data_IF_535509084520
#
_entry.id   IF_535509084520
#
_cell.length_a   1.000
_cell.length_b   1.000
_cell.length_c   1.000
_cell.angle_alpha   90.00
_cell.angle_beta   90.00
_cell.angle_gamma   90.00
#
_symmetry.space_group_name_H-M   'P 1'
#
loop_
_entity.id
_entity.type
_entity.pdbx_description
1 polymer ?
#
# COMPACT_ATOMS: atom_id res chain seq x y z
N UNK A 1 -12.57 -1.45 -18.42
CA UNK A 1 -11.35 -2.08 -17.68
C UNK A 1 -11.39 -2.67 -16.05
N UNK A 2 -10.41 -3.48 -16.20
CA UNK A 2 -10.55 -3.66 -14.48
C UNK A 2 -9.99 -2.76 -13.43
N UNK A 3 -10.37 -2.20 -12.68
CA UNK A 3 -10.20 -1.54 -11.26
C UNK A 3 -9.33 -2.27 -10.35
N UNK A 4 -8.76 -2.02 -9.67
CA UNK A 4 -8.43 -3.07 -7.90
C UNK A 4 -8.63 -2.03 -7.12
N UNK A 5 -8.97 -2.06 -5.88
CA UNK A 5 -9.41 -1.27 -4.60
C UNK A 5 -8.17 -1.97 -3.46
N UNK A 6 -7.25 -1.09 -3.05
CA UNK A 6 -6.69 -1.53 -1.94
C UNK A 6 -7.14 -0.65 -0.51
N UNK A 7 -7.82 -1.63 0.37
CA UNK A 7 -7.72 -1.17 1.85
C UNK A 7 -7.34 -1.79 3.03
N UNK A 8 -6.71 -0.51 3.47
CA UNK A 8 -5.92 -0.81 4.70
C UNK A 8 -6.87 -0.71 5.92
N UNK A 9 -6.99 -2.20 6.77
CA UNK A 9 -7.30 -2.16 7.82
C UNK A 9 -6.14 -2.20 8.90
N UNK A 10 -6.06 -1.38 9.77
CA UNK A 10 -4.78 -1.26 10.48
C UNK A 10 -5.20 -1.59 11.89
N UNK A 11 -6.41 -2.03 12.30
CA UNK A 11 -6.54 -2.35 13.54
C UNK A 11 -6.61 -4.03 13.15
N UNK A 12 -6.76 -4.76 12.21
CA UNK A 12 -7.18 -6.06 12.13
C UNK A 12 -5.35 -6.50 11.52
N UNK A 13 -4.66 -5.37 11.10
CA UNK A 13 -3.70 -5.75 10.28
C UNK A 13 -3.51 -6.24 9.26
N UNK A 14 -4.43 -5.94 8.42
CA UNK A 14 -4.59 -6.37 6.58
C UNK A 14 -4.85 -5.51 5.67
N UNK A 15 -4.83 -5.54 4.82
CA UNK A 15 -5.04 -5.36 3.10
C UNK A 15 -5.56 -6.09 3.00
N UNK A 16 -6.91 -5.19 2.53
CA UNK A 16 -7.94 -6.17 1.27
C UNK A 16 -7.45 -6.02 -0.03
N UNK A 17 -7.57 -6.74 -0.99
CA UNK A 17 -7.69 -6.45 -2.31
C UNK A 17 -8.71 -6.49 -2.57
N UNK A 18 -9.98 -5.91 -3.59
CA UNK A 18 -10.98 -5.84 -4.34
C UNK A 18 -10.80 -5.53 -5.46
N UNK A 19 -11.63 -6.64 -6.42
CA UNK A 19 -11.79 -6.09 -7.97
C UNK A 19 -13.26 -5.16 -7.88
N UNK A 20 -13.36 -4.01 -9.01
CA UNK A 20 -13.85 -3.06 -9.19
C UNK A 20 -14.68 -3.47 -10.49
N UNK A 21 -15.75 -4.12 -10.70
CA UNK A 21 -16.46 -4.49 -11.98
C UNK A 21 -17.03 -3.14 -12.68
N UNK A 22 -17.23 -3.43 -13.32
CA UNK A 22 -18.11 -2.01 -14.52
C UNK A 22 -19.07 -1.32 -14.11
N UNK A 23 -20.03 -2.26 -12.98
CA UNK A 23 -21.50 -1.81 -12.46
C UNK A 23 -21.00 -1.39 -11.46
N UNK A 24 -19.38 -1.17 -11.07
CA UNK A 24 -19.36 -0.74 -9.55
C UNK A 24 -19.17 -1.94 -8.70
N UNK A 25 -19.96 -3.33 -8.79
CA UNK A 25 -19.75 -3.81 -7.96
C UNK A 25 -18.08 -4.21 -7.19
N UNK A 26 -18.29 -4.39 -6.36
CA UNK A 26 -16.49 -5.02 -5.77
C UNK A 26 -16.70 -6.19 -4.68
N UNK A 27 -15.72 -6.88 -5.42
CA UNK A 27 -15.62 -8.34 -4.82
C UNK A 27 -14.32 -8.23 -4.31
N UNK A 28 -13.80 -9.20 -3.20
CA UNK A 28 -13.22 -9.17 -2.40
C UNK A 28 -11.87 -10.81 -3.38
N UNK A 29 -10.82 -10.26 -3.75
CA UNK A 29 -9.97 -11.54 -3.85
C UNK A 29 -8.90 -11.96 -3.20
N UNK A 30 -8.21 -10.89 -2.55
CA UNK A 30 -7.52 -11.23 -1.30
C UNK A 30 -7.41 -10.82 0.21
N UNK A 31 -6.87 -11.21 1.17
CA UNK A 31 -7.16 -10.59 2.35
C UNK A 31 -4.91 -11.08 2.57
N UNK A 32 -4.59 -10.05 2.68
CA UNK A 32 -3.22 -9.89 3.37
C UNK A 32 -2.62 -9.30 4.70
N UNK A 33 -2.29 -10.70 5.55
CA UNK A 33 -2.00 -9.99 6.81
C UNK A 33 -0.51 -9.05 6.59
N UNK A 34 -0.46 -8.22 7.41
CA UNK A 34 1.36 -7.55 7.65
C UNK A 34 1.45 -7.13 9.37
N UNK A 35 2.46 -7.46 9.00
CA UNK A 35 3.30 -7.44 10.28
C UNK A 35 3.37 -6.43 11.04
N UNK A 36 1.86 -5.56 11.14
CA UNK A 36 2.21 -4.61 12.32
C UNK A 36 0.76 -3.63 11.37
N UNK A 37 0.63 -2.74 11.88
CA UNK A 37 -0.84 -1.41 11.75
C UNK A 37 -0.45 -1.02 9.90
N UNK A 38 -1.36 -1.12 9.37
CA UNK A 38 -0.93 -0.70 7.91
C UNK A 38 -1.55 0.64 7.65
N UNK A 39 -0.48 1.62 7.76
CA UNK A 39 -0.87 3.14 6.88
C UNK A 39 0.45 3.85 7.06
N UNK A 40 0.66 4.71 5.71
CA UNK A 40 0.08 4.61 4.57
C UNK A 40 0.53 4.28 3.91
N UNK A 41 -0.47 3.64 2.34
CA UNK A 41 -0.06 3.19 1.45
C UNK A 41 -0.24 3.97 -0.06
N UNK A 42 0.55 3.47 -0.95
CA UNK A 42 0.86 4.21 -2.26
C UNK A 42 0.87 3.07 -3.13
N UNK A 43 0.17 3.19 -4.31
CA UNK A 43 0.58 2.53 -5.69
C UNK A 43 1.89 3.26 -6.68
N UNK A 44 2.89 2.45 -7.18
CA UNK A 44 3.54 2.98 -7.86
C UNK A 44 3.17 3.15 -9.47
N UNK A 45 3.63 4.47 -9.90
CA UNK A 45 3.23 5.10 -11.33
C UNK A 45 3.32 4.18 -12.35
N UNK A 46 4.19 2.72 -12.07
CA UNK A 46 4.28 2.09 -12.89
C UNK A 46 3.17 0.67 -12.96
N UNK A 47 2.55 1.11 -11.68
CA UNK A 47 1.61 0.15 -11.32
C UNK A 47 1.95 -1.32 -10.68
N UNK A 48 3.21 -1.84 -10.68
CA UNK A 48 3.53 -2.44 -10.28
C UNK A 48 3.62 -3.27 -9.08
N UNK A 49 4.44 -2.21 -8.27
CA UNK A 49 4.34 -2.30 -6.36
C UNK A 49 2.93 -1.46 -5.69
N UNK A 50 2.86 -2.02 -4.89
CA UNK A 50 2.20 -1.04 -3.39
C UNK A 50 3.17 -1.15 -2.56
N UNK A 51 3.43 0.00 -2.23
CA UNK A 51 4.67 0.49 -0.57
C UNK A 51 3.33 0.72 0.01
N UNK A 52 3.60 0.07 1.03
CA UNK A 52 3.11 0.33 2.70
C UNK A 52 3.73 0.51 3.57
N UNK A 53 3.41 1.84 4.43
CA UNK A 53 3.83 2.14 5.42
C UNK A 53 3.54 1.26 6.74
N UNK A 54 4.28 0.60 7.57
CA UNK A 54 3.65 -0.04 9.07
C UNK A 54 4.62 0.59 10.18
N UNK A 55 3.62 0.05 11.40
CA UNK A 55 4.23 0.67 12.51
C UNK A 55 3.65 -0.57 13.50
N UNK A 56 4.35 -1.08 14.64
CA UNK A 56 5.00 0.25 15.52
C UNK A 56 6.59 0.02 14.82
N UNK A 57 7.11 -0.70 14.24
CA UNK A 57 8.03 -0.74 13.88
C UNK A 57 8.18 -0.23 12.39
N UNK A 58 8.53 0.70 12.21
CA UNK A 58 8.79 1.94 11.37
C UNK A 58 9.21 1.63 10.11
N UNK A 59 8.44 0.69 8.93
CA UNK A 59 9.09 0.27 7.89
C UNK A 59 8.22 0.35 6.69
N UNK A 60 9.06 0.47 5.54
CA UNK A 60 7.75 0.02 4.19
C UNK A 60 8.10 -1.21 3.93
N UNK A 61 7.02 -1.77 3.51
CA UNK A 61 6.59 -2.87 2.66
C UNK A 61 6.89 -2.41 1.58
N UNK A 62 7.13 -3.10 0.27
CA UNK A 62 7.20 -3.43 -1.04
C UNK A 62 6.47 -4.92 -1.16
N UNK A 63 5.01 -4.47 -1.81
CA UNK A 63 3.98 -5.46 -2.29
C UNK A 63 4.02 -5.58 -4.06
N UNK A 64 4.68 -6.64 -4.55
CA UNK A 64 4.78 -6.64 -6.37
C UNK A 64 3.21 -6.67 -6.14
N UNK A 65 2.70 -6.10 -7.39
CA UNK A 65 0.82 -6.16 -7.61
C UNK A 65 0.75 -7.36 -9.16
N UNK A 66 0.68 -8.45 -8.72
CA UNK A 66 0.25 -8.78 -9.97
C UNK A 66 -1.12 -8.45 -11.14
N UNK A 67 -0.44 -8.31 -12.27
CA UNK A 67 -0.70 -7.73 -13.37
C UNK A 67 -2.33 -8.14 -13.91
N UNK A 68 -2.86 -9.11 -13.48
CA UNK A 68 -4.24 -10.32 -14.40
C UNK A 68 -5.30 -9.84 -13.19
N UNK A 69 -5.42 -10.04 -11.61
CA UNK A 69 -5.62 -9.83 -10.96
C UNK A 69 -5.84 -8.44 -9.25
N UNK A 70 -4.53 -7.94 -9.65
CA UNK A 70 -3.96 -7.06 -8.61
C UNK A 70 -3.66 -7.60 -7.25
N UNK A 71 -3.58 -9.20 -7.07
CA UNK A 71 -2.80 -9.70 -6.26
C UNK A 71 -1.26 -9.13 -5.53
N UNK A 72 -0.90 -9.12 -4.84
CA UNK A 72 -0.11 -8.63 -3.82
C UNK A 72 0.71 -9.76 -3.55
N UNK A 73 2.16 -9.49 -3.91
CA UNK A 73 3.04 -10.62 -3.57
C UNK A 73 4.02 -9.74 -2.47
N UNK A 74 4.16 -10.39 -1.04
CA UNK A 74 5.69 -9.20 -0.54
C UNK A 74 6.68 -9.64 -1.43
N UNK A 75 7.75 -8.60 -1.55
CA UNK A 75 8.41 -8.46 -2.23
C UNK A 75 9.88 -7.57 -1.62
N UNK A 76 9.83 -7.09 -0.58
CA UNK A 76 11.22 -6.19 0.04
C UNK A 76 10.23 -5.61 1.35
N UNK A 77 11.27 -4.97 2.12
CA UNK A 77 11.01 -4.40 3.23
C UNK A 77 12.32 -3.39 3.23
N UNK A 78 12.10 -2.44 3.75
CA UNK A 78 13.35 -1.25 4.44
C UNK A 78 12.66 -0.62 5.88
N UNK A 79 13.70 -0.38 6.47
CA UNK A 79 13.30 0.05 8.00
C UNK A 79 13.09 1.94 7.43
N UNK A 80 12.65 2.66 8.64
CA UNK A 80 12.51 3.91 8.54
C UNK A 80 13.25 4.50 9.72
N UNK A 81 13.64 5.48 9.48
CA UNK A 81 14.36 6.36 10.80
C UNK A 81 12.87 6.88 12.08
N UNK A 82 11.74 6.84 11.46
CA UNK A 82 10.63 7.37 11.95
C UNK A 82 9.23 7.21 11.45
N UNK A 83 8.53 7.35 12.01
CA UNK A 83 6.54 6.39 11.59
C UNK A 83 6.24 6.89 10.25
N UNK A 84 5.91 6.62 9.72
CA UNK A 84 5.46 7.06 8.11
C UNK A 84 4.17 7.47 8.26
N UNK A 85 3.99 8.35 8.14
CA UNK A 85 2.38 9.24 8.24
C UNK A 85 1.84 9.27 6.92
N UNK A 86 2.43 10.14 5.43
CA UNK A 86 2.52 9.81 4.21
C UNK A 86 3.14 9.71 3.58
N UNK A 87 2.89 8.61 2.42
CA UNK A 87 3.81 8.45 1.28
C UNK A 87 3.05 8.93 0.01
N UNK A 88 3.90 9.60 -0.56
CA UNK A 88 3.70 9.73 -2.23
C UNK A 88 4.69 9.45 -2.99
N UNK A 89 4.34 9.16 -4.91
CA UNK A 89 5.93 9.59 -5.28
C UNK A 89 5.83 10.69 -5.63
N UNK A 90 6.78 11.60 -5.87
CA UNK A 90 7.16 12.97 -6.54
C UNK A 90 7.71 12.81 -7.91
N UNK A 91 8.24 11.18 -8.40
CA UNK A 91 8.59 11.36 -9.87
C UNK A 91 9.12 10.31 -10.51
N UNK A 92 9.26 9.46 -11.66
CA UNK A 92 9.70 8.00 -12.25
C UNK A 92 10.67 7.93 -10.68
N UNK A 93 10.40 6.51 -9.86
CA UNK A 93 11.93 6.13 -9.10
C UNK A 93 12.02 6.36 -7.78
N UNK A 94 11.06 7.49 -7.30
CA UNK A 94 11.58 8.04 -5.76
C UNK A 94 9.56 7.98 -5.34
N UNK A 95 9.92 6.84 -4.25
CA UNK A 95 9.26 6.93 -3.05
C UNK A 95 9.84 8.32 -2.06
N UNK A 96 8.74 9.21 -1.70
CA UNK A 96 8.84 10.28 -0.88
C UNK A 96 8.01 9.63 -0.04
N UNK A 97 7.80 9.62 1.58
CA UNK A 97 7.45 9.52 2.24
C UNK A 97 7.75 11.15 3.04
N UNK A 98 6.33 11.44 3.41
CA UNK A 98 6.17 12.43 3.93
C UNK A 98 6.04 12.78 5.36
N UNK A 99 6.19 12.79 6.26
CA UNK A 99 6.37 13.96 7.65
C UNK A 99 4.77 14.79 7.53
N UNK A 100 4.14 14.81 7.85
CA UNK A 100 3.24 15.90 8.41
C UNK A 100 4.17 17.06 9.47
N UNK A 101 4.55 17.91 8.53
CA UNK A 101 5.32 19.32 9.02
C UNK A 101 4.19 19.74 9.58
N UNK A 102 4.23 20.10 10.98
CA UNK A 102 3.69 21.39 10.90
C UNK A 102 3.82 22.27 10.53
N UNK A 103 3.04 22.86 9.90
CA UNK A 103 3.38 24.04 9.34
C UNK A 103 3.69 25.19 10.37
N UNK A 104 4.72 25.39 10.17
CA UNK A 104 4.97 26.67 11.21
C UNK A 104 4.82 27.78 10.10
#
# INVERSE_FOLDING_TARGET
MKQTVYIASPESQQIHVWNLNHEGALTLTQVVDVPGQVQPMVVSPDKRYLYVGVRPEFRVLAYRIAPDDGALTFAAESALPGSPTHIFHRSPGAVCLCRFLQCG
#
